data_IF_517197811355
#
_entry.id   IF_517197811355
#
_cell.length_a   1.000
_cell.length_b   1.000
_cell.length_c   1.000
_cell.angle_alpha   90.00
_cell.angle_beta   90.00
_cell.angle_gamma   90.00
#
_symmetry.space_group_name_H-M   'P 1'
#
loop_
_entity.id
_entity.type
_entity.pdbx_description
1 polymer ?
#
# COMPACT_ATOMS: atom_id res chain seq x y z
N UNK A 1 10.63 -16.02 -12.97
CA UNK A 1 10.28 -15.27 -12.15
C UNK A 1 10.14 -13.88 -12.47
N UNK A 2 9.20 -13.38 -12.70
CA UNK A 2 9.17 -11.95 -13.33
C UNK A 2 9.66 -10.87 -12.16
N UNK A 3 10.69 -9.86 -12.43
CA UNK A 3 11.30 -9.12 -11.19
C UNK A 3 10.33 -8.05 -11.39
N UNK A 4 9.94 -7.16 -10.35
CA UNK A 4 8.99 -6.07 -10.28
C UNK A 4 9.84 -5.14 -9.75
N UNK A 5 10.19 -3.48 -10.34
CA UNK A 5 11.02 -3.11 -9.84
C UNK A 5 10.41 -2.30 -8.31
N UNK A 6 9.20 -2.30 -8.69
CA UNK A 6 7.87 -1.92 -7.35
C UNK A 6 6.96 -2.86 -7.28
N UNK A 7 6.02 -2.47 -6.03
CA UNK A 7 5.01 -3.22 -5.77
C UNK A 7 4.43 -2.30 -4.94
N UNK A 8 3.07 -2.04 -5.33
CA UNK A 8 1.62 -1.33 -4.56
C UNK A 8 1.03 -2.21 -4.16
N UNK A 9 0.74 -1.85 -2.84
CA UNK A 9 0.43 -2.85 -1.87
C UNK A 9 -0.97 -1.70 -1.50
N UNK A 10 -1.83 -2.22 -2.01
CA UNK A 10 -3.49 -1.15 -1.75
C UNK A 10 -4.36 -2.44 -0.93
N UNK A 11 -4.76 -1.03 0.23
CA UNK A 11 -5.76 -2.13 1.03
C UNK A 11 -6.90 -2.35 1.09
N UNK A 12 -6.88 -3.74 0.60
CA UNK A 12 -8.37 -4.21 0.43
C UNK A 12 -9.46 -4.75 1.86
N UNK A 13 -9.07 -3.93 2.52
CA UNK A 13 -10.39 -4.16 3.75
C UNK A 13 -11.91 -3.54 3.14
N UNK A 14 -12.45 -3.89 3.95
CA UNK A 14 -14.23 -3.05 3.75
C UNK A 14 -13.81 -1.98 3.84
N UNK A 15 -13.16 -1.37 5.04
CA UNK A 15 -13.21 0.60 5.17
C UNK A 15 -12.70 1.07 3.97
N UNK A 16 -11.52 0.48 3.33
CA UNK A 16 -11.32 1.09 2.33
C UNK A 16 -11.73 0.69 0.86
N UNK A 17 -12.20 -0.44 0.71
CA UNK A 17 -13.53 -0.75 -0.57
C UNK A 17 -14.32 0.52 -0.16
N UNK A 18 -14.85 0.61 0.63
CA UNK A 18 -15.95 1.41 0.84
C UNK A 18 -15.51 3.34 0.76
N UNK A 19 -14.15 3.71 0.88
CA UNK A 19 -13.37 4.66 0.64
C UNK A 19 -13.17 5.01 -0.90
N UNK A 20 -13.67 3.96 -1.46
CA UNK A 20 -13.00 4.08 -2.85
C UNK A 20 -11.74 3.30 -3.57
N UNK A 21 -10.83 2.13 -2.68
CA UNK A 21 -9.59 1.68 -3.29
C UNK A 21 -10.04 0.68 -4.44
N UNK A 22 -11.26 0.23 -4.42
CA UNK A 22 -11.84 -0.61 -6.19
C UNK A 22 -11.24 0.54 -7.31
N UNK A 23 -11.66 1.71 -6.89
CA UNK A 23 -11.63 2.56 -8.03
C UNK A 23 -10.63 3.10 -8.26
N UNK A 24 -9.73 3.42 -7.24
CA UNK A 24 -8.25 3.63 -7.35
C UNK A 24 -7.78 2.36 -7.38
N UNK A 25 -7.66 1.23 -7.84
CA UNK A 25 -7.09 0.09 -8.21
C UNK A 25 -7.38 0.06 -9.76
N UNK A 26 -8.23 0.40 -9.98
CA UNK A 26 -9.00 0.33 -11.93
C UNK A 26 -8.07 1.51 -12.39
N UNK A 27 -7.88 2.76 -12.18
CA UNK A 27 -7.28 3.76 -12.08
C UNK A 27 -6.07 3.82 -12.23
N UNK A 28 -5.31 3.22 -11.39
CA UNK A 28 -3.87 2.50 -11.45
C UNK A 28 -3.70 1.58 -12.19
N UNK A 29 -4.48 0.65 -12.69
CA UNK A 29 -4.11 -0.26 -14.12
C UNK A 29 -4.22 0.38 -15.12
N UNK A 30 -4.84 1.26 -15.26
CA UNK A 30 -5.20 2.30 -16.53
C UNK A 30 -4.26 2.94 -16.85
N UNK A 31 -3.41 3.55 -15.62
CA UNK A 31 -2.30 4.41 -16.18
C UNK A 31 -1.10 3.78 -16.21
N UNK A 32 -0.74 2.72 -15.34
CA UNK A 32 0.60 1.81 -15.59
C UNK A 32 0.45 1.11 -17.16
N UNK A 33 -0.46 0.82 -17.27
CA UNK A 33 -0.70 0.10 -19.06
C UNK A 33 -0.54 1.22 -20.02
N UNK A 34 -1.01 2.40 -19.46
CA UNK A 34 -0.94 3.70 -21.00
C UNK A 34 0.41 4.12 -20.76
N UNK A 35 1.15 3.79 -19.59
CA UNK A 35 2.46 4.83 -19.36
C UNK A 35 3.46 3.23 -20.26
N UNK A 36 3.17 1.66 -20.43
CA UNK A 36 3.72 1.00 -20.15
C UNK A 36 4.77 0.48 -18.63
N UNK A 37 3.65 0.50 -17.92
CA UNK A 37 4.86 -0.11 -17.18
C UNK A 37 4.28 -1.23 -15.79
N UNK A 38 3.05 -1.53 -16.86
CA UNK A 38 2.74 -3.02 -16.07
C UNK A 38 3.39 -4.38 -15.65
N UNK A 39 4.64 -4.17 -16.87
CA UNK A 39 5.69 -5.55 -16.75
C UNK A 39 6.10 -4.89 -15.74
N UNK A 40 6.57 -3.64 -15.33
CA UNK A 40 7.70 -3.36 -14.08
C UNK A 40 7.14 -3.23 -12.83
N UNK A 41 6.15 -3.17 -12.41
CA UNK A 41 5.11 -1.95 -11.24
C UNK A 41 4.06 -3.50 -11.33
N UNK A 42 3.96 -4.29 -9.55
CA UNK A 42 2.61 -5.06 -9.26
C UNK A 42 1.83 -4.48 -8.90
N UNK A 43 0.95 -4.57 -8.74
CA UNK A 43 -0.16 -3.81 -7.79
C UNK A 43 -0.35 -5.36 -7.21
N UNK A 44 -1.17 -4.96 -5.73
CA UNK A 44 -1.28 -6.07 -5.20
C UNK A 44 -2.11 -5.76 -4.00
N UNK A 45 -3.40 -6.43 -4.26
CA UNK A 45 -4.45 -6.06 -2.83
C UNK A 45 -4.36 -6.71 -2.19
N UNK A 46 -3.90 -6.16 -0.53
CA UNK A 46 -3.52 -6.73 0.81
C UNK A 46 -4.71 -6.82 1.21
N UNK A 47 -4.44 -7.77 2.37
CA UNK A 47 -5.53 -7.60 3.80
C UNK A 47 -5.55 -6.14 4.13
N UNK A 48 -6.18 -5.91 5.31
CA UNK A 48 -6.77 -4.47 6.18
C UNK A 48 -5.21 -4.11 6.51
N UNK A 49 -5.25 -2.55 6.35
CA UNK A 49 -3.83 -2.25 7.10
C UNK A 49 -4.20 -1.71 8.24
N UNK A 50 -5.23 -1.50 8.96
CA UNK A 50 -5.75 -1.13 10.22
C UNK A 50 -5.92 0.23 10.19
N UNK A 51 -5.74 1.39 9.34
CA UNK A 51 -6.00 2.69 10.32
C UNK A 51 -7.23 3.51 8.91
N UNK A 52 -8.34 2.72 8.81
CA UNK A 52 -9.32 3.28 8.41
C UNK A 52 -9.90 4.41 8.02
N UNK A 53 -9.52 5.82 9.04
CA UNK A 53 -9.78 6.57 9.06
C UNK A 53 -8.60 7.76 7.73
N UNK A 54 -7.85 6.71 7.41
CA UNK A 54 -6.84 7.32 6.27
C UNK A 54 -7.57 6.69 4.99
N UNK A 55 -8.04 5.76 4.96
CA UNK A 55 -8.49 5.25 3.88
C UNK A 55 -8.75 6.15 2.52
N UNK A 56 -8.76 5.68 1.48
CA UNK A 56 -7.78 4.54 1.06
C UNK A 56 -6.61 4.65 1.04
N UNK A 57 -5.82 3.40 1.40
CA UNK A 57 -4.17 3.17 2.13
C UNK A 57 -3.80 2.73 1.08
N UNK A 58 -2.20 3.11 0.62
CA UNK A 58 -1.45 1.85 -0.16
C UNK A 58 -0.11 2.51 0.26
N UNK A 59 1.06 1.08 0.19
CA UNK A 59 1.83 1.29 0.43
C UNK A 59 2.93 0.94 -0.78
N UNK A 60 4.45 1.81 -0.86
CA UNK A 60 5.26 1.27 -2.51
C UNK A 60 5.99 1.01 -1.72
N UNK A 61 6.17 -0.38 -1.99
CA UNK A 61 8.13 -0.92 -1.62
C UNK A 61 9.17 -1.07 -3.25
N UNK A 62 10.22 -0.84 -2.73
CA UNK A 62 11.12 -0.88 -2.04
C UNK A 62 10.77 -0.24 -1.18
N UNK A 63 10.69 1.24 -1.00
CA UNK A 63 10.62 2.84 -0.32
C UNK A 63 10.18 2.40 1.11
N UNK A 64 8.88 1.53 0.76
CA UNK A 64 7.79 1.53 2.40
C UNK A 64 7.01 2.84 2.45
N UNK A 65 6.89 3.67 1.40
CA UNK A 65 6.27 4.93 1.52
C UNK A 65 4.79 4.60 1.53
N UNK A 66 3.74 5.33 2.54
CA UNK A 66 2.24 5.20 2.82
C UNK A 66 2.18 6.51 1.88
N UNK A 67 0.85 6.43 1.05
CA UNK A 67 0.29 7.05 0.53
C UNK A 67 -1.53 7.00 1.26
N UNK A 68 -2.08 7.89 1.62
CA UNK A 68 -2.81 8.08 2.53
C UNK A 68 -4.39 8.76 1.78
N UNK A 69 -5.54 8.64 2.01
CA UNK A 69 -6.56 9.49 0.99
C UNK A 69 -6.79 9.05 -0.25
N UNK A 70 -6.34 8.73 -0.92
CA UNK A 70 -6.26 8.27 -2.29
C UNK A 70 -7.26 8.51 -3.11
N UNK A 71 -7.33 9.07 -3.83
CA UNK A 71 -8.50 9.28 -4.83
C UNK A 71 -8.23 8.94 -6.22
N UNK A 72 -9.17 8.28 -7.21
CA UNK A 72 -8.98 7.97 -8.59
C UNK A 72 -8.10 8.73 -9.48
N UNK A 73 -8.37 10.31 -9.02
CA UNK A 73 -8.28 11.42 -9.45
C UNK A 73 -6.59 12.06 -9.36
N UNK A 74 -6.06 11.18 -8.28
CA UNK A 74 -4.70 11.39 -7.90
C UNK A 74 -3.46 10.40 -8.55
N UNK A 75 -4.05 9.35 -9.05
CA UNK A 75 -3.17 8.07 -9.78
C UNK A 75 -2.47 8.72 -11.14
N UNK A 76 -2.74 9.48 -11.83
CA UNK A 76 -1.91 10.20 -12.88
C UNK A 76 -0.52 10.65 -12.57
N UNK A 77 -0.77 11.48 -11.66
CA UNK A 77 0.15 12.51 -10.75
C UNK A 77 1.20 11.73 -9.86
N UNK A 78 0.41 10.84 -8.84
CA UNK A 78 1.23 9.62 -7.77
C UNK A 78 2.25 8.76 -8.96
N UNK A 79 1.18 8.07 -10.16
CA UNK A 79 2.49 7.14 -11.39
C UNK A 79 3.94 8.39 -11.78
N UNK A 80 3.01 9.47 -12.42
CA UNK A 80 4.45 10.30 -12.87
C UNK A 80 5.32 10.75 -11.89
N UNK A 81 4.79 11.00 -10.47
CA UNK A 81 5.95 11.64 -9.62
C UNK A 81 6.72 10.56 -9.35
N UNK A 82 6.50 9.72 -8.57
CA UNK A 82 6.70 8.38 -7.65
C UNK A 82 7.25 7.35 -8.72
N UNK A 83 6.69 6.86 -9.14
CA UNK A 83 7.10 5.75 -10.55
C UNK A 83 7.64 6.26 -11.45
N UNK A 84 7.41 7.50 -12.20
CA UNK A 84 8.66 7.51 -13.34
C UNK A 84 9.71 8.36 -12.79
N UNK A 85 9.50 9.73 -11.94
CA UNK A 85 10.76 10.39 -11.53
C UNK A 85 11.33 10.15 -9.96
N UNK A 86 10.72 8.94 -8.96
CA UNK A 86 11.15 8.90 -8.04
C UNK A 86 10.50 9.84 -6.61
N UNK A 87 9.82 10.46 -6.91
CA UNK A 87 9.72 11.56 -6.29
C UNK A 87 8.40 11.54 -5.49
N UNK A 88 8.67 11.65 -4.16
CA UNK A 88 7.19 11.47 -3.19
C UNK A 88 6.37 12.00 -3.33
N UNK A 89 4.79 11.99 -3.61
CA UNK A 89 3.70 13.08 -3.49
C UNK A 89 3.35 13.19 -2.34
N UNK A 90 4.31 14.66 -2.12
CA UNK A 90 3.92 15.11 -0.39
C UNK A 90 2.38 15.25 0.51
N UNK A 91 1.76 15.51 -0.78
CA UNK A 91 0.38 15.91 -0.50
C UNK A 91 -0.32 14.72 0.29
N UNK A 92 -0.28 13.56 -0.43
CA UNK A 92 -0.77 12.11 0.31
C UNK A 92 -0.12 11.32 0.73
N UNK A 93 1.24 11.69 1.14
CA UNK A 93 1.87 11.42 2.69
C UNK A 93 1.46 11.78 3.71
N UNK A 94 1.41 10.81 4.81
CA UNK A 94 0.54 10.95 6.64
C UNK A 94 1.37 12.46 7.02
N UNK A 95 0.33 13.36 7.46
CA UNK A 95 0.75 14.37 7.97
C UNK A 95 0.06 14.13 9.77
N UNK A 96 1.80 13.89 10.55
CA UNK A 96 1.17 14.09 12.12
C UNK A 96 0.33 15.61 12.12
N UNK A 97 -1.24 14.86 12.91
CA UNK A 97 -2.03 16.21 13.12
C UNK A 97 -1.97 17.42 14.64
N UNK A 98 -0.77 16.78 15.36
CA UNK A 98 -0.01 17.28 16.42
C UNK A 98 1.12 18.13 15.74
N UNK A 99 2.44 18.04 15.33
CA UNK A 99 3.43 18.38 14.86
C UNK A 99 3.56 18.95 13.71
N UNK A 100 2.53 18.77 12.92
CA UNK A 100 2.49 18.78 11.27
C UNK A 100 3.57 18.25 10.54
N UNK A 101 4.17 17.72 11.29
CA UNK A 101 5.14 16.48 10.51
C UNK A 101 4.88 15.73 9.56
N UNK A 102 5.62 15.72 8.30
CA UNK A 102 5.76 14.23 7.23
C UNK A 102 5.83 13.35 7.49
N UNK A 103 5.61 12.08 7.71
CA UNK A 103 6.09 11.04 8.15
C UNK A 103 5.37 9.98 6.32
N UNK A 104 6.74 9.82 5.81
CA UNK A 104 6.33 9.24 4.98
C UNK A 104 6.58 7.43 5.04
N UNK A 105 6.76 7.08 5.71
CA UNK A 105 7.41 5.26 6.62
C UNK A 105 6.40 4.79 7.14
N UNK A 106 5.38 3.76 6.87
CA UNK A 106 4.00 3.22 7.57
C UNK A 106 4.68 3.17 9.47
N UNK A 107 6.35 2.55 9.44
CA UNK A 107 6.63 2.31 10.61
C UNK A 107 7.08 3.18 11.56
N UNK A 108 6.92 4.38 10.96
CA UNK A 108 7.24 5.98 11.81
C UNK A 108 6.17 6.49 12.34
N UNK A 109 4.84 5.83 12.08
CA UNK A 109 3.66 7.00 12.23
C UNK A 109 3.34 6.10 13.62
N UNK A 110 2.97 6.82 14.39
CA UNK A 110 2.56 6.62 16.06
C UNK A 110 1.70 5.51 16.29
N UNK A 111 0.46 5.78 15.06
CA UNK A 111 -0.94 4.89 14.93
C UNK A 111 -0.22 3.26 14.89
N UNK A 112 1.31 3.26 14.05
CA UNK A 112 1.62 1.84 13.69
C UNK A 112 2.75 1.42 14.84
N UNK A 113 3.39 2.40 15.13
CA UNK A 113 4.87 2.26 15.66
C UNK A 113 4.54 1.64 17.04
N UNK A 114 3.32 2.17 17.75
CA UNK A 114 3.14 1.83 18.65
C UNK A 114 2.44 0.30 19.27
N UNK A 115 2.19 -0.48 17.88
CA UNK A 115 1.66 -1.35 18.43
C UNK A 115 2.65 -2.80 18.30
N UNK A 116 2.68 -3.77 18.70
CA UNK A 116 2.70 -5.11 18.44
C UNK A 116 2.08 -5.97 18.46
N UNK A 117 2.07 -6.45 16.91
CA UNK A 117 1.36 -7.09 15.84
C UNK A 117 1.62 -8.32 16.07
N UNK A 118 0.92 -9.20 16.53
CA UNK A 118 1.42 -10.60 17.14
C UNK A 118 0.84 -11.58 15.86
N UNK A 119 -0.81 -11.44 16.59
CA UNK A 119 -1.98 -12.41 15.66
C UNK A 119 -2.02 -11.31 14.07
N UNK A 120 -1.92 -10.01 14.05
CA UNK A 120 -1.89 -9.53 12.68
C UNK A 120 -0.93 -9.10 12.12
N UNK A 121 0.52 -10.14 12.23
CA UNK A 121 1.78 -9.61 11.69
C UNK A 121 2.01 -9.53 10.37
N UNK A 122 0.73 -10.51 9.67
CA UNK A 122 1.08 -10.48 8.05
C UNK A 122 -0.09 -8.95 7.66
N UNK A 123 -1.15 -8.42 8.61
CA UNK A 123 -1.97 -7.77 7.80
C UNK A 123 -1.21 -6.62 6.97
N UNK A 124 -1.70 -6.42 5.55
CA UNK A 124 -1.48 -5.06 4.42
C UNK A 124 0.17 -5.49 4.32
N UNK A 125 0.61 -6.54 4.43
CA UNK A 125 2.05 -7.39 3.51
C UNK A 125 1.65 -8.35 2.66
N UNK A 126 0.89 -9.16 3.02
CA UNK A 126 0.82 -10.77 1.93
C UNK A 126 -0.64 -9.84 1.23
N UNK A 127 -0.59 -10.73 0.13
CA UNK A 127 -2.08 -11.00 -0.76
C UNK A 127 -2.68 -12.07 -0.12
N UNK A 128 -3.83 -11.83 0.41
CA UNK A 128 -4.45 -12.63 0.95
C UNK A 128 -5.11 -14.10 0.58
N UNK A 129 -4.68 -14.06 -0.93
CA UNK A 129 -5.70 -15.04 -1.63
C UNK A 129 -4.22 -15.81 -2.11
N UNK A 130 -3.03 -15.15 -1.68
CA UNK A 130 -1.95 -16.53 -2.32
C UNK A 130 -1.62 -17.56 -0.95
N UNK A 131 -1.61 -18.54 -0.79
CA UNK A 131 -1.36 -19.24 0.08
C UNK A 131 0.35 -19.67 0.10
N UNK A 132 1.11 -19.18 -0.87
CA UNK A 132 2.80 -19.06 -0.96
C UNK A 132 2.89 -18.37 0.06
N UNK A 133 2.07 -16.77 -0.31
CA UNK A 133 2.76 -15.87 0.86
C UNK A 133 2.83 -15.89 2.29
N UNK A 134 1.77 -16.07 2.36
CA UNK A 134 1.43 -16.85 3.79
C UNK A 134 2.28 -17.62 4.63
N UNK A 135 2.73 -19.16 3.74
CA UNK A 135 3.67 -20.29 3.94
C UNK A 135 4.72 -19.30 4.70
N UNK A 136 5.69 -18.35 3.46
CA UNK A 136 6.80 -17.34 3.28
C UNK A 136 6.72 -17.10 4.83
N UNK A 137 5.67 -16.79 5.30
CA UNK A 137 6.13 -16.46 6.53
C UNK A 137 5.47 -17.09 7.99
N UNK A 138 6.11 -18.00 7.92
CA UNK A 138 5.33 -19.01 8.93
C UNK A 138 3.99 -19.81 9.13
N UNK A 139 3.55 -19.28 8.05
CA UNK A 139 2.02 -19.95 8.02
C UNK A 139 2.14 -21.42 8.09
N UNK A 140 0.99 -21.92 9.11
CA UNK A 140 1.12 -23.57 9.05
C UNK A 140 2.55 -24.13 9.77
N UNK A 141 3.37 -23.34 10.36
CA UNK A 141 4.71 -23.68 11.09
C UNK A 141 4.37 -24.08 12.72
N UNK A 142 2.69 -23.66 12.96
CA UNK A 142 2.36 -23.90 14.11
C UNK A 142 1.91 -25.19 14.61
N UNK A 143 1.19 -25.98 13.69
CA UNK A 143 0.65 -27.05 13.06
C UNK A 143 1.04 -27.96 13.16
N UNK A 144 2.45 -28.16 13.48
CA UNK A 144 3.50 -29.12 13.51
C UNK A 144 3.76 -29.79 14.66
#
# INVERSE_FOLDING_TARGET
>A
MKVFRAHLLLCGGTGCHASGSLAVKKALIAELDKKNLSEEIKIVETGCNGFCALGPIMVVYPEGVIYTLIKPEDIPELVEEHLVKGRFLQRLLYKEPTTEEVIPTMQEIPFFALQELRVLRNRGLIDPEKIDEYIARDGYAGMA
#
